data_IF_528755593903
#
_entry.id   IF_528755593903
#
_cell.length_a   1.000
_cell.length_b   1.000
_cell.length_c   1.000
_cell.angle_alpha   90.00
_cell.angle_beta   90.00
_cell.angle_gamma   90.00
#
_symmetry.space_group_name_H-M   'P 1'
#
loop_
_entity.id
_entity.type
_entity.pdbx_description
1 polymer ?
#
# COMPACT_ATOMS: atom_id res chain seq x y z
N UNK A 1 -18.92 -23.95 -2.18
CA UNK A 1 -17.84 -23.39 -3.01
C UNK A 1 -17.67 -21.76 -2.75
N UNK A 2 -18.11 -21.04 -1.81
CA UNK A 2 -18.19 -19.96 -1.55
C UNK A 2 -18.20 -19.03 -0.82
N UNK A 3 -17.34 -19.58 0.58
CA UNK A 3 -16.74 -18.60 1.35
C UNK A 3 -15.10 -18.03 1.58
N UNK A 4 -14.40 -19.25 0.64
CA UNK A 4 -13.00 -18.98 0.13
C UNK A 4 -12.40 -17.91 -0.51
N UNK A 5 -13.70 -17.63 -1.44
CA UNK A 5 -13.59 -16.50 -2.08
C UNK A 5 -13.70 -14.77 -1.27
N UNK A 6 -14.50 -14.48 -0.41
CA UNK A 6 -14.53 -13.52 0.35
C UNK A 6 -13.27 -13.30 1.24
N UNK A 7 -12.62 -14.49 1.63
CA UNK A 7 -11.33 -14.26 2.91
C UNK A 7 -10.28 -14.16 1.82
N UNK A 8 -10.14 -14.52 0.94
CA UNK A 8 -9.16 -14.10 -0.15
C UNK A 8 -8.58 -12.54 -0.77
N UNK A 9 -9.71 -11.81 -0.52
CA UNK A 9 -9.75 -10.03 -0.71
C UNK A 9 -8.95 -9.42 0.72
N UNK A 10 -7.69 -9.69 0.59
CA UNK A 10 -6.40 -8.95 1.44
C UNK A 10 -6.44 -7.98 0.24
N UNK A 11 -7.17 -6.66 0.45
CA UNK A 11 -7.57 -5.60 0.15
C UNK A 11 -6.71 -4.89 0.40
N UNK A 12 -5.95 -3.92 -0.88
CA UNK A 12 -4.48 -3.34 -0.65
C UNK A 12 -4.86 -1.97 -1.23
N UNK A 13 -4.26 -1.29 -0.40
CA UNK A 13 -4.78 0.19 -0.16
C UNK A 13 -3.71 1.12 -0.46
N UNK A 14 -3.28 1.98 -1.26
CA UNK A 14 -2.57 3.14 -1.96
C UNK A 14 -3.32 4.77 -1.22
N UNK A 15 -2.22 4.81 -1.17
CA UNK A 15 -2.16 6.79 -0.44
C UNK A 15 -1.64 7.28 -0.78
N UNK A 16 -2.17 8.08 -2.17
CA UNK A 16 -0.70 9.16 -3.19
C UNK A 16 -1.22 10.67 -2.66
N UNK A 17 -0.10 11.01 -2.01
CA UNK A 17 -0.22 12.61 -1.41
C UNK A 17 1.69 12.91 -1.49
N UNK A 18 1.44 14.49 -1.15
CA UNK A 18 2.58 14.47 -1.00
C UNK A 18 3.25 14.90 0.99
N UNK A 19 3.84 13.91 1.25
CA UNK A 19 4.13 13.44 2.82
C UNK A 19 5.42 14.03 3.57
N UNK A 20 5.95 15.36 2.64
CA UNK A 20 7.34 15.73 2.63
C UNK A 20 6.95 16.75 3.85
N UNK A 21 5.75 17.59 3.52
CA UNK A 21 5.18 18.34 4.52
C UNK A 21 5.20 18.09 6.12
N UNK A 22 4.97 16.61 5.82
CA UNK A 22 4.95 16.43 7.75
C UNK A 22 6.63 15.59 7.97
N UNK A 23 7.22 16.16 8.74
CA UNK A 23 8.46 16.42 9.47
C UNK A 23 8.75 15.28 10.44
N UNK A 24 7.34 14.91 11.38
CA UNK A 24 7.26 13.92 12.77
C UNK A 24 8.13 13.06 12.47
N UNK A 25 9.13 12.62 13.17
CA UNK A 25 10.16 11.37 13.32
C UNK A 25 9.07 9.95 13.07
N UNK A 26 8.03 10.07 13.99
CA UNK A 26 6.81 9.02 14.08
C UNK A 26 6.26 9.06 12.97
N UNK A 27 6.05 10.01 12.21
CA UNK A 27 5.22 9.65 10.67
C UNK A 27 5.67 9.16 9.89
N UNK A 28 7.05 9.56 9.74
CA UNK A 28 8.20 9.19 8.79
C UNK A 28 8.73 7.54 8.96
N UNK A 29 8.30 7.12 10.37
CA UNK A 29 8.97 6.06 11.08
C UNK A 29 7.48 5.14 10.20
N UNK A 30 6.10 5.67 10.83
CA UNK A 30 5.45 4.44 10.40
C UNK A 30 4.81 4.60 8.98
N UNK A 31 5.14 5.35 8.43
CA UNK A 31 5.15 5.69 6.55
C UNK A 31 6.43 4.32 5.97
N UNK A 32 7.71 4.27 6.53
CA UNK A 32 8.12 3.30 6.50
C UNK A 32 7.97 2.06 6.61
N UNK A 33 7.07 2.06 7.65
CA UNK A 33 6.86 1.05 8.49
C UNK A 33 5.84 0.37 7.86
N UNK A 34 4.79 0.65 7.34
CA UNK A 34 3.23 0.76 6.56
C UNK A 34 3.99 0.30 5.03
N UNK A 35 4.78 0.99 3.94
CA UNK A 35 5.65 0.84 3.48
C UNK A 35 6.26 -0.71 2.70
N UNK A 36 6.68 -1.05 3.62
CA UNK A 36 7.21 -2.39 4.27
C UNK A 36 6.14 -3.73 3.80
N UNK A 37 5.11 -3.51 4.70
CA UNK A 37 4.11 -4.16 4.87
C UNK A 37 3.33 -4.72 2.86
N UNK A 38 2.39 -5.63 3.33
CA UNK A 38 1.88 -5.84 1.72
C UNK A 38 0.00 -5.54 1.30
N UNK A 39 -0.16 -4.55 2.56
CA UNK A 39 -1.61 -4.56 2.08
C UNK A 39 -1.48 -2.96 2.63
N UNK A 40 -0.90 -1.94 2.94
CA UNK A 40 -1.12 -0.35 2.90
C UNK A 40 0.14 0.39 2.26
N UNK A 41 -0.17 1.11 1.15
CA UNK A 41 0.94 1.76 0.67
C UNK A 41 0.61 3.26 0.49
N UNK A 42 1.71 4.09 1.06
CA UNK A 42 1.84 5.70 0.93
C UNK A 42 3.10 5.99 -0.23
N UNK A 43 2.69 6.70 -1.44
CA UNK A 43 3.52 6.38 -2.58
C UNK A 43 2.89 8.05 -2.69
N UNK A 44 4.16 8.60 -3.39
CA UNK A 44 4.13 9.86 -4.61
C UNK A 44 3.36 10.08 -5.84
N UNK A 45 3.10 9.48 -6.32
CA UNK A 45 2.52 9.36 -7.98
C UNK A 45 1.63 7.89 -7.64
N UNK A 46 0.32 8.32 -8.88
CA UNK A 46 -0.32 7.28 -8.97
C UNK A 46 0.05 6.62 -9.80
N UNK A 47 1.28 6.90 -11.03
CA UNK A 47 1.63 5.90 -11.27
C UNK A 47 2.30 4.98 -10.67
N UNK A 48 3.04 4.44 -9.41
CA UNK A 48 3.86 4.19 -8.11
C UNK A 48 2.93 3.28 -7.87
N UNK A 49 1.70 3.82 -7.43
CA UNK A 49 0.58 3.09 -6.59
C UNK A 49 -0.46 2.28 -7.70
N UNK A 50 -0.36 2.23 -9.36
CA UNK A 50 -0.98 1.89 -9.89
C UNK A 50 0.24 0.16 -10.19
N UNK A 51 1.25 0.76 -10.08
CA UNK A 51 2.67 -0.26 -10.28
C UNK A 51 2.23 -1.38 -9.22
N UNK A 52 2.48 -0.38 -7.98
CA UNK A 52 2.29 -1.48 -6.72
C UNK A 52 1.04 -2.32 -6.77
N UNK A 53 -0.21 -2.02 -7.03
CA UNK A 53 -1.27 -2.90 -6.85
C UNK A 53 -1.38 -3.55 -7.88
N UNK A 54 -0.77 -3.64 -9.37
CA UNK A 54 -0.95 -4.41 -9.95
C UNK A 54 0.52 -5.52 -10.18
N UNK A 55 1.39 -5.28 -9.56
CA UNK A 55 2.46 -6.44 -9.47
C UNK A 55 1.89 -7.06 -7.88
N UNK A 56 1.74 -6.67 -7.27
CA UNK A 56 1.12 -7.41 -6.09
C UNK A 56 0.57 -8.76 -6.69
N UNK A 57 -0.91 -8.17 -7.58
CA UNK A 57 -1.58 -9.45 -8.36
C UNK A 57 -1.05 -10.62 -8.76
N UNK A 58 0.24 -9.90 -9.76
CA UNK A 58 0.97 -11.03 -10.57
C UNK A 58 1.78 -12.01 -9.74
N UNK A 59 2.08 -12.24 -8.58
CA UNK A 59 2.93 -12.87 -8.28
C UNK A 59 2.80 -14.44 -8.56
N UNK A 60 2.49 -15.21 -9.63
CA UNK A 60 2.73 -16.14 -10.14
C UNK A 60 3.01 -16.11 -11.31
#
# INVERSE_FOLDING_TARGET
MEIRKIINYQMKLAIIGDFSIYSSKSLKDFIYEMNSGKDAFFLNSEEEAIYKLTNVQRKY
#
